data_IF_706825068745
#
_entry.id   IF_706825068745
#
_cell.length_a   1.000
_cell.length_b   1.000
_cell.length_c   1.000
_cell.angle_alpha   90.00
_cell.angle_beta   90.00
_cell.angle_gamma   90.00
#
_symmetry.space_group_name_H-M   'P 1'
#
loop_
_entity.id
_entity.type
_entity.pdbx_description
1 polymer ?
#
# COMPACT_ATOMS: atom_id res chain seq x y z
N UNK A 1 -55.16 -5.30 -24.35
CA UNK A 1 -54.99 -5.21 -22.94
C UNK A 1 -53.95 -6.01 -22.39
N UNK A 2 -53.15 -5.29 -22.59
CA UNK A 2 -51.18 -5.22 -21.57
C UNK A 2 -50.06 -4.74 -22.47
N UNK A 3 -49.76 -3.50 -22.17
CA UNK A 3 -48.81 -2.65 -22.97
C UNK A 3 -48.25 -1.99 -21.70
N UNK A 4 -48.40 -1.39 -20.60
CA UNK A 4 -48.51 -0.24 -19.51
C UNK A 4 -47.38 -0.23 -18.41
N UNK A 5 -46.45 -1.97 -18.07
CA UNK A 5 -45.72 -2.01 -17.60
C UNK A 5 -44.48 -1.81 -17.68
N UNK A 6 -44.27 -2.12 -19.05
CA UNK A 6 -42.58 -2.13 -19.71
C UNK A 6 -41.83 -0.37 -19.75
N UNK A 7 -42.68 0.33 -20.06
CA UNK A 7 -42.34 2.09 -19.92
C UNK A 7 -41.28 2.42 -18.67
N UNK A 8 -42.69 2.17 -17.25
CA UNK A 8 -42.11 2.53 -15.94
C UNK A 8 -41.01 1.62 -15.28
N UNK A 9 -40.59 0.54 -15.89
CA UNK A 9 -39.46 -0.53 -15.49
C UNK A 9 -38.30 0.14 -16.11
N UNK A 10 -38.01 0.40 -17.62
CA UNK A 10 -37.34 0.84 -18.62
C UNK A 10 -37.03 2.39 -17.71
N UNK A 11 -37.42 2.99 -17.48
CA UNK A 11 -37.17 4.23 -16.76
C UNK A 11 -36.79 4.12 -15.39
N UNK A 12 -37.21 3.44 -14.91
CA UNK A 12 -36.60 2.93 -13.07
C UNK A 12 -35.25 2.36 -13.57
N UNK A 13 -35.26 1.93 -14.63
CA UNK A 13 -33.77 0.98 -14.67
C UNK A 13 -32.97 2.15 -15.45
N UNK A 14 -32.87 2.70 -16.26
CA UNK A 14 -32.06 4.05 -16.92
C UNK A 14 -31.86 5.04 -15.73
N UNK A 15 -32.50 5.60 -14.76
CA UNK A 15 -32.54 6.38 -13.88
C UNK A 15 -31.42 5.34 -12.80
N UNK A 16 -31.40 4.55 -12.29
CA UNK A 16 -31.01 3.74 -11.78
C UNK A 16 -29.30 3.45 -12.67
N UNK A 17 -29.13 3.31 -13.58
CA UNK A 17 -27.97 2.85 -14.40
C UNK A 17 -27.52 4.35 -14.41
N UNK A 18 -28.09 5.22 -14.56
CA UNK A 18 -27.60 6.49 -14.63
C UNK A 18 -27.03 7.13 -12.96
N UNK A 19 -27.17 6.43 -12.46
CA UNK A 19 -27.01 6.89 -10.77
C UNK A 19 -25.82 6.22 -10.74
N UNK A 20 -25.87 4.91 -11.01
CA UNK A 20 -24.52 4.12 -10.68
C UNK A 20 -23.42 4.68 -11.50
N UNK A 21 -23.87 5.22 -13.14
CA UNK A 21 -22.83 5.51 -14.06
C UNK A 21 -21.77 6.71 -12.90
N UNK A 22 -22.92 7.71 -11.97
CA UNK A 22 -22.70 8.66 -11.61
C UNK A 22 -21.91 8.46 -10.25
N UNK A 23 -22.09 7.56 -9.34
CA UNK A 23 -21.25 6.72 -8.35
C UNK A 23 -20.40 6.35 -9.00
N UNK A 24 -19.76 5.63 -9.88
CA UNK A 24 -18.67 5.20 -10.74
C UNK A 24 -17.88 6.14 -11.24
N UNK A 25 -18.45 7.33 -11.89
CA UNK A 25 -17.51 8.66 -12.34
C UNK A 25 -16.84 9.06 -11.40
N UNK A 26 -17.55 9.49 -10.06
CA UNK A 26 -16.87 9.92 -8.70
C UNK A 26 -15.91 9.29 -8.48
N UNK A 27 -15.82 8.03 -8.47
CA UNK A 27 -14.41 6.93 -8.17
C UNK A 27 -13.10 7.40 -8.57
N UNK A 28 -12.42 8.24 -8.53
CA UNK A 28 -11.46 8.83 -9.42
C UNK A 28 -10.39 7.36 -9.06
N UNK A 29 -10.72 6.65 -10.05
CA UNK A 29 -9.18 5.54 -10.27
C UNK A 29 -8.20 6.39 -10.15
N UNK A 30 -7.86 6.62 -8.69
CA UNK A 30 -6.40 6.93 -8.62
C UNK A 30 -5.53 5.92 -8.88
N UNK A 31 -4.75 6.54 -9.74
CA UNK A 31 -3.29 5.62 -10.27
C UNK A 31 -2.21 5.82 -10.04
N UNK A 32 -1.64 5.12 -8.85
CA UNK A 32 -0.58 5.16 -8.07
C UNK A 32 0.67 4.96 -9.05
N UNK A 33 0.70 3.39 -9.69
CA UNK A 33 1.78 3.06 -10.63
C UNK A 33 1.40 2.24 -11.59
N UNK A 34 2.45 1.75 -12.30
CA UNK A 34 2.23 1.00 -13.77
C UNK A 34 2.38 -0.40 -13.47
N UNK A 35 2.53 -0.99 -12.20
CA UNK A 35 2.61 -2.24 -11.79
C UNK A 35 1.13 -2.50 -11.36
N UNK A 36 0.01 -3.47 -12.37
CA UNK A 36 -0.87 -3.48 -11.40
C UNK A 36 -1.54 -3.79 -9.97
N UNK A 37 -0.10 -5.02 -9.77
CA UNK A 37 -0.51 -5.60 -8.07
C UNK A 37 -0.68 -4.31 -7.30
N UNK A 38 0.57 -3.84 -7.53
CA UNK A 38 1.36 -2.47 -6.41
C UNK A 38 0.27 -1.67 -6.35
N UNK A 39 -0.73 -1.50 -7.37
CA UNK A 39 -1.63 -0.09 -7.60
C UNK A 39 -2.88 -0.51 -7.04
N UNK A 40 -2.99 -1.86 -6.97
CA UNK A 40 -4.74 -2.56 -6.50
C UNK A 40 -4.25 -2.27 -4.72
N UNK A 41 -2.93 -2.45 -4.67
CA UNK A 41 -2.64 -2.66 -3.24
C UNK A 41 -2.30 -1.09 -2.47
N UNK A 42 -2.33 -0.36 -3.10
CA UNK A 42 -1.75 1.47 -3.00
C UNK A 42 -3.18 1.67 -2.93
N UNK A 43 -4.29 1.50 -4.08
CA UNK A 43 -5.63 2.31 -4.17
C UNK A 43 -6.51 2.02 -2.92
N UNK A 44 -6.24 0.40 -2.24
CA UNK A 44 -6.89 -0.60 -1.10
C UNK A 44 -6.31 0.63 -0.12
N UNK A 45 -5.45 0.94 0.26
CA UNK A 45 -4.24 1.59 1.53
C UNK A 45 -4.64 3.00 1.63
N UNK A 46 -5.30 3.59 0.32
CA UNK A 46 -5.33 4.83 0.04
C UNK A 46 -6.96 5.35 0.17
N UNK A 47 -7.91 4.11 0.54
CA UNK A 47 -9.01 4.07 1.12
C UNK A 47 -9.09 3.88 2.74
N UNK A 48 -8.10 3.00 3.03
CA UNK A 48 -8.19 3.11 4.53
C UNK A 48 -7.11 3.95 5.00
N UNK A 49 -6.59 4.72 4.94
CA UNK A 49 -6.10 6.04 5.15
C UNK A 49 -7.02 7.16 5.65
N UNK A 50 -7.55 7.46 4.18
CA UNK A 50 -8.78 8.58 3.37
C UNK A 50 -9.64 8.30 4.99
N UNK A 51 -10.40 6.52 5.35
CA UNK A 51 -10.99 5.99 6.38
C UNK A 51 -10.87 6.51 7.42
N UNK A 52 -9.86 6.06 8.34
CA UNK A 52 -8.91 6.76 9.11
C UNK A 52 -8.27 7.90 9.56
N UNK A 53 -8.36 9.13 8.88
CA UNK A 53 -8.21 10.49 8.69
C UNK A 53 -6.56 10.89 8.46
N UNK A 54 -5.79 9.68 7.89
CA UNK A 54 -4.56 9.64 8.13
C UNK A 54 -4.06 10.27 6.55
N UNK A 55 -3.51 11.59 6.55
CA UNK A 55 -2.69 11.89 5.15
C UNK A 55 -1.44 11.34 4.88
N UNK A 56 -1.74 10.79 3.90
CA UNK A 56 -1.01 10.48 3.03
C UNK A 56 -0.27 10.73 1.69
N UNK A 57 1.27 10.11 1.32
CA UNK A 57 1.99 10.55 0.26
C UNK A 57 2.10 9.24 -0.66
N UNK A 58 1.72 8.54 -1.65
CA UNK A 58 2.54 7.44 -2.34
C UNK A 58 3.14 7.72 -3.76
N UNK A 59 4.17 7.67 -3.08
CA UNK A 59 5.49 7.95 -4.56
C UNK A 59 5.74 6.50 -5.05
N UNK A 60 5.02 6.07 -6.30
CA UNK A 60 5.15 4.54 -6.56
C UNK A 60 5.91 4.25 -7.75
N UNK A 61 7.32 4.47 -8.24
CA UNK A 61 7.51 4.66 -9.36
C UNK A 61 8.13 2.63 -9.56
N UNK A 62 7.01 1.85 -9.86
CA UNK A 62 7.68 0.83 -10.29
C UNK A 62 6.86 0.71 -11.39
N UNK A 63 7.68 0.00 -12.52
CA UNK A 63 7.25 -0.72 -13.77
C UNK A 63 6.41 -1.88 -13.46
N UNK A 64 5.97 -1.96 -14.49
CA UNK A 64 4.74 -2.77 -15.17
C UNK A 64 5.21 -4.54 -14.54
N UNK A 65 6.72 -4.72 -15.09
CA UNK A 65 7.13 -6.04 -14.81
C UNK A 65 8.16 -5.72 -13.89
N UNK A 66 8.41 -7.41 -12.72
CA UNK A 66 9.20 -7.25 -11.97
C UNK A 66 9.42 -9.08 -12.13
N UNK A 67 10.77 -8.91 -11.74
CA UNK A 67 11.63 -10.22 -11.56
C UNK A 67 11.43 -10.73 -9.89
N UNK A 68 9.88 -10.70 -9.58
CA UNK A 68 9.57 -11.11 -8.42
C UNK A 68 8.58 -11.84 -8.51
N UNK A 69 8.14 -12.69 -7.75
CA UNK A 69 7.13 -13.31 -7.49
C UNK A 69 5.85 -12.88 -7.26
N UNK A 70 4.85 -12.60 -7.37
CA UNK A 70 3.80 -11.74 -7.09
C UNK A 70 3.13 -12.18 -5.77
N UNK A 71 3.43 -12.96 -4.89
CA UNK A 71 3.24 -13.36 -3.94
C UNK A 71 4.49 -12.65 -2.83
N UNK A 72 5.33 -12.32 -3.46
CA UNK A 72 6.31 -11.56 -2.75
C UNK A 72 6.17 -10.39 -3.01
N UNK A 73 5.71 -9.72 -4.03
CA UNK A 73 5.68 -8.31 -4.13
C UNK A 73 3.94 -8.08 -3.09
N UNK A 74 3.19 -9.03 -3.10
CA UNK A 74 2.04 -8.77 -2.33
C UNK A 74 2.66 -8.70 -0.27
N UNK A 75 3.31 -9.82 -0.41
CA UNK A 75 4.12 -9.71 1.61
C UNK A 75 4.93 -8.53 1.44
N UNK A 76 5.66 -7.95 0.46
CA UNK A 76 6.27 -6.73 0.81
C UNK A 76 5.22 -5.23 0.91
N UNK A 77 4.88 -5.49 0.02
CA UNK A 77 3.95 -4.39 0.06
C UNK A 77 2.55 -4.14 0.99
N UNK A 78 2.35 -5.20 0.97
CA UNK A 78 1.32 -4.90 2.22
C UNK A 78 1.09 -4.81 3.66
N UNK A 79 2.27 -5.71 3.85
CA UNK A 79 3.36 -5.54 4.98
C UNK A 79 4.14 -3.80 5.28
N UNK A 80 4.39 -3.21 4.39
CA UNK A 80 5.51 -2.32 4.42
C UNK A 80 4.03 -1.20 4.80
N UNK A 81 2.39 -1.19 4.30
CA UNK A 81 1.64 -0.38 4.07
C UNK A 81 0.83 -0.61 5.53
N UNK A 82 0.93 -1.90 5.71
CA UNK A 82 -0.02 -1.90 7.37
C UNK A 82 0.70 -1.70 8.30
N UNK A 83 1.74 -1.77 8.23
CA UNK A 83 3.16 -0.96 9.39
C UNK A 83 2.81 0.39 9.51
N UNK A 84 3.07 0.38 9.06
CA UNK A 84 2.96 2.82 8.66
C UNK A 84 1.79 2.96 8.98
N UNK A 85 0.46 2.27 8.59
CA UNK A 85 -0.98 2.60 9.07
C UNK A 85 -1.61 2.73 10.15
N UNK A 86 -0.90 1.25 10.78
CA UNK A 86 -1.39 0.71 11.88
C UNK A 86 -0.91 1.61 13.04
N UNK A 87 0.58 2.26 12.76
CA UNK A 87 1.42 2.61 14.02
C UNK A 87 0.60 4.46 13.92
N UNK A 88 0.06 4.42 13.23
CA UNK A 88 -0.48 5.84 12.30
C UNK A 88 -1.85 6.36 13.23
N UNK A 89 -2.78 4.68 12.89
CA UNK A 89 -4.06 4.95 13.81
C UNK A 89 -4.14 4.90 15.02
N UNK A 90 -2.51 4.50 16.29
CA UNK A 90 -2.34 4.87 17.38
C UNK A 90 -2.10 6.63 17.97
N UNK A 91 -2.38 7.19 16.95
CA UNK A 91 -2.09 8.31 17.29
C UNK A 91 -2.98 9.45 17.39
N UNK A 92 -2.95 10.27 18.45
CA UNK A 92 -4.18 11.02 18.87
C UNK A 92 -3.61 12.58 17.91
N UNK A 93 -4.52 13.21 16.95
CA UNK A 93 -4.13 14.43 16.55
C UNK A 93 -3.66 14.45 15.11
N UNK A 94 -2.55 14.92 14.37
CA UNK A 94 -2.59 14.90 13.09
C UNK A 94 -1.51 13.21 12.64
N UNK A 95 -2.11 12.76 11.33
CA UNK A 95 -1.34 11.18 11.20
C UNK A 95 -0.88 11.53 9.87
N UNK A 96 0.62 11.02 9.88
CA UNK A 96 0.57 10.89 8.25
C UNK A 96 1.54 9.34 8.03
N UNK A 97 1.06 9.42 6.71
CA UNK A 97 2.12 8.21 6.04
C UNK A 97 2.68 8.02 4.94
N UNK A 98 3.81 7.85 4.70
CA UNK A 98 4.74 8.36 3.11
C UNK A 98 5.40 7.05 2.67
N UNK A 99 4.81 6.33 1.77
CA UNK A 99 5.57 5.42 0.95
C UNK A 99 5.66 5.87 0.02
N UNK A 100 6.95 5.32 -0.53
CA UNK A 100 7.78 5.40 -1.57
C UNK A 100 8.62 4.32 -2.04
N UNK A 101 8.53 4.20 -3.22
CA UNK A 101 9.21 2.99 -4.19
C UNK A 101 9.63 3.26 -5.30
N UNK A 102 10.92 2.63 -5.46
CA UNK A 102 11.37 2.53 -7.23
C UNK A 102 12.50 1.60 -7.18
N UNK A 103 12.41 1.36 -8.86
CA UNK A 103 13.75 0.84 -8.94
C UNK A 103 14.98 1.27 -9.48
N UNK A 104 16.30 0.69 -9.36
CA UNK A 104 17.36 1.15 -9.23
C UNK A 104 17.91 0.94 -10.52
N UNK A 105 17.92 1.12 -11.37
CA UNK A 105 18.58 0.35 -13.19
C UNK A 105 20.31 0.10 -12.50
N UNK A 106 21.04 1.05 -11.52
CA UNK A 106 22.18 0.73 -11.16
C UNK A 106 22.86 -0.72 -10.50
N UNK A 107 21.59 -0.52 -9.59
CA UNK A 107 21.88 -1.65 -8.97
C UNK A 107 20.98 -3.71 -9.22
N UNK A 108 19.72 -2.59 -10.01
CA UNK A 108 19.22 -3.32 -10.48
C UNK A 108 17.88 -3.98 -9.40
N UNK A 109 17.90 -3.61 -7.99
CA UNK A 109 17.51 -3.31 -7.20
C UNK A 109 16.01 -2.65 -7.04
N UNK A 110 14.79 -3.28 -6.23
CA UNK A 110 13.52 -2.77 -5.80
C UNK A 110 14.15 -1.72 -4.34
N UNK A 111 14.05 -0.97 -4.53
CA UNK A 111 13.78 -0.02 -2.56
C UNK A 111 12.26 0.28 -2.54
N UNK A 112 11.80 0.00 -1.41
CA UNK A 112 10.41 0.26 -0.66
C UNK A 112 10.59 0.79 0.57
N UNK A 113 9.90 2.34 0.93
CA UNK A 113 10.47 2.89 2.08
C UNK A 113 8.92 3.16 2.50
N UNK A 114 8.70 2.68 3.79
CA UNK A 114 7.53 3.07 4.21
C UNK A 114 8.12 4.33 5.49
N UNK A 115 7.58 5.43 5.91
CA UNK A 115 7.23 6.83 6.80
C UNK A 115 6.32 6.63 7.73
N UNK A 116 6.07 6.51 8.91
CA UNK A 116 5.13 7.63 8.92
C UNK A 116 5.46 7.87 10.60
N UNK A 117 4.41 8.93 10.97
CA UNK A 117 4.63 8.99 12.63
C UNK A 117 4.10 8.46 13.36
N UNK A 118 4.24 8.09 14.83
CA UNK A 118 4.32 6.99 15.99
C UNK A 118 3.64 7.77 16.74
N UNK A 119 3.25 7.41 18.11
CA UNK A 119 2.83 7.82 19.00
C UNK A 119 4.22 8.11 20.37
N UNK A 120 4.36 8.63 21.07
CA UNK A 120 5.60 9.02 22.27
C UNK A 120 5.36 7.58 22.64
N UNK A 121 4.97 7.33 23.11
CA UNK A 121 4.10 5.46 23.67
C UNK A 121 4.12 4.64 23.21
N UNK A 122 4.06 4.37 22.11
CA UNK A 122 4.18 3.38 21.22
C UNK A 122 4.95 2.13 20.82
N UNK A 123 6.16 2.38 21.20
CA UNK A 123 7.54 1.56 22.04
C UNK A 123 6.77 0.95 23.38
N UNK A 124 6.21 1.10 24.24
CA UNK A 124 5.70 0.47 25.86
C UNK A 124 4.58 -0.45 25.15
N UNK A 125 3.78 0.20 24.62
CA UNK A 125 2.30 -0.16 23.52
C UNK A 125 2.80 -1.50 22.79
N UNK A 126 3.86 -1.22 21.93
CA UNK A 126 4.04 -2.40 21.34
C UNK A 126 5.03 -3.44 21.91
N UNK A 127 5.52 -3.47 22.89
CA UNK A 127 5.92 -4.60 24.24
C UNK A 127 4.57 -5.07 24.76
N UNK A 128 3.95 -4.48 25.34
CA UNK A 128 2.28 -4.70 26.01
C UNK A 128 1.51 -5.62 24.94
N UNK A 129 1.84 -5.81 23.52
CA UNK A 129 0.72 -6.38 22.60
C UNK A 129 1.58 -7.59 22.03
N UNK A 130 1.85 -8.72 22.98
CA UNK A 130 2.94 -9.98 22.28
C UNK A 130 2.04 -10.97 21.10
N UNK A 131 2.38 -10.65 19.96
CA UNK A 131 1.70 -11.37 18.95
C UNK A 131 1.93 -10.80 17.48
N UNK A 132 1.11 -10.26 17.33
CA UNK A 132 1.33 -9.93 15.79
C UNK A 132 1.81 -8.45 15.43
N UNK A 133 2.44 -7.90 15.86
CA UNK A 133 3.36 -7.03 15.57
C UNK A 133 4.57 -7.16 15.06
N UNK A 134 5.44 -8.09 15.32
CA UNK A 134 6.56 -8.73 15.29
C UNK A 134 6.45 -9.92 13.67
N UNK A 135 5.60 -10.17 13.48
CA UNK A 135 5.05 -10.83 12.04
C UNK A 135 5.32 -10.42 10.68
N UNK A 136 4.98 -8.82 10.70
CA UNK A 136 5.20 -8.28 10.01
C UNK A 136 6.54 -7.69 9.22
N UNK A 137 7.26 -7.33 10.10
CA UNK A 137 8.88 -6.94 9.87
C UNK A 137 9.40 -8.34 9.58
N UNK A 138 9.10 -9.74 10.49
CA UNK A 138 9.92 -10.80 9.79
C UNK A 138 9.77 -11.07 8.62
N UNK A 139 8.13 -11.18 7.91
CA UNK A 139 8.11 -11.37 6.80
C UNK A 139 9.01 -10.32 5.62
N UNK A 140 8.58 -9.25 6.60
CA UNK A 140 9.82 -8.31 5.51
C UNK A 140 11.09 -8.57 5.25
N UNK A 141 11.50 -9.10 6.43
CA UNK A 141 13.01 -9.32 6.05
C UNK A 141 13.14 -10.49 5.74
N UNK A 142 12.58 -12.02 5.73
CA UNK A 142 12.67 -13.36 5.36
C UNK A 142 12.21 -12.57 3.57
N UNK A 143 11.41 -12.11 3.31
CA UNK A 143 10.85 -11.61 1.62
C UNK A 143 12.22 -11.00 1.39
N UNK A 144 13.21 -10.15 1.82
CA UNK A 144 14.04 -9.25 1.34
C UNK A 144 15.19 -10.27 1.03
N UNK A 145 15.32 -10.97 1.84
CA UNK A 145 16.68 -12.23 2.16
C UNK A 145 16.38 -12.76 1.07
N UNK A 146 15.41 -13.42 0.30
CA UNK A 146 14.95 -14.36 -0.66
C UNK A 146 15.28 -13.83 -1.71
N UNK A 147 15.36 -12.41 -2.02
CA UNK A 147 15.71 -11.48 -3.13
C UNK A 147 16.76 -10.59 -2.80
N UNK A 148 18.09 -11.28 -2.27
CA UNK A 148 19.60 -11.03 -1.99
C UNK A 148 19.46 -9.42 -1.28
N UNK A 149 18.18 -8.97 -0.68
CA UNK A 149 18.17 -7.51 -0.63
C UNK A 149 18.22 -7.58 0.75
N UNK A 150 17.77 -6.45 1.79
CA UNK A 150 17.76 -6.63 3.22
C UNK A 150 16.63 -5.46 3.83
N UNK A 151 16.06 -5.46 5.04
CA UNK A 151 15.05 -4.58 5.85
C UNK A 151 15.64 -4.01 6.19
N UNK A 152 15.74 -2.15 6.87
CA UNK A 152 16.54 -1.48 7.56
C UNK A 152 15.25 -0.67 7.94
N UNK A 153 15.51 -0.66 9.62
CA UNK A 153 14.34 0.39 10.00
C UNK A 153 14.81 1.22 11.14
N UNK A 154 14.54 2.50 11.00
CA UNK A 154 15.10 3.62 12.30
C UNK A 154 13.63 4.36 12.51
N UNK A 155 13.97 4.22 14.28
CA UNK A 155 12.85 4.49 15.38
C UNK A 155 13.79 5.89 15.48
N UNK A 156 13.16 7.02 15.25
CA UNK A 156 13.55 8.35 15.58
C UNK A 156 12.45 8.81 17.24
N UNK A 157 11.87 7.95 17.84
CA UNK A 157 11.07 8.10 18.55
C UNK A 157 9.31 8.68 18.50
N UNK A 158 9.43 9.82 17.24
CA UNK A 158 8.67 10.40 16.89
C UNK A 158 7.68 9.74 15.29
N UNK A 159 9.47 9.35 14.49
CA UNK A 159 9.21 8.74 13.28
C UNK A 159 9.63 7.45 13.30
N UNK A 160 9.15 6.94 12.40
CA UNK A 160 9.17 5.17 12.28
C UNK A 160 9.56 4.93 10.95
N UNK A 161 10.58 4.98 10.33
CA UNK A 161 11.33 4.38 8.96
C UNK A 161 11.67 3.31 8.90
N UNK A 162 11.00 2.45 7.78
CA UNK A 162 11.12 0.79 7.08
C UNK A 162 11.76 1.30 5.52
N UNK A 163 12.74 0.66 5.51
CA UNK A 163 13.31 0.37 4.03
C UNK A 163 13.63 -0.87 3.73
N UNK A 164 12.89 -1.25 2.33
CA UNK A 164 13.33 -2.76 2.30
C UNK A 164 13.75 -2.86 0.81
N UNK A 165 14.72 -3.91 0.43
CA UNK A 165 15.55 -3.68 -0.81
C UNK A 165 15.01 -5.62 -1.17
N UNK A 166 14.95 -5.20 -2.86
CA UNK A 166 14.86 -6.63 -3.02
C UNK A 166 15.50 -6.65 -4.52
N UNK A 167 16.43 -7.26 -5.39
CA UNK A 167 16.45 -7.47 -6.50
C UNK A 167 15.26 -7.86 -7.77
N UNK A 168 15.18 -6.65 -8.21
CA UNK A 168 14.12 -6.96 -9.26
C UNK A 168 14.50 -7.32 -10.48
N UNK A 169 15.91 -7.48 -10.97
CA UNK A 169 16.22 -7.92 -12.25
C UNK A 169 17.47 -9.02 -12.11
N UNK A 170 16.94 -10.12 -13.33
CA UNK A 170 17.96 -10.98 -13.17
C UNK A 170 19.55 -10.42 -13.58
N UNK A 171 19.45 -9.71 -14.86
CA UNK A 171 20.78 -8.92 -15.13
C UNK A 171 21.18 -8.10 -14.79
N UNK A 172 21.70 -7.71 -13.85
CA UNK A 172 22.83 -6.90 -13.19
C UNK A 172 23.80 -7.07 -14.10
N UNK A 173 24.62 -6.09 -15.13
CA UNK A 173 26.20 -6.45 -15.60
C UNK A 173 27.21 -6.81 -14.44
N UNK A 174 27.65 -8.20 -14.47
CA UNK A 174 28.44 -8.39 -13.25
C UNK A 174 30.01 -7.40 -14.05
N UNK A 175 30.57 -6.48 -13.25
CA UNK A 175 31.61 -5.97 -13.54
C UNK A 175 32.76 -6.74 -13.22
#
# INVERSE_FOLDING_TARGET
>A
IMENGTDSDKESAKKMLSQLKAEVADIKIERFCQNTLVNAIASNKAADCRKNEIDFDFDLRVPETLDIEEIDICKAYVNIFDNAINAAKAIDGKRYVKIKSFTDESDGMLYITGENNVAPDYEDKKKSRTGEHGYGLKILRDTAEKYGGRLVTDDKGDTFTAVMTMRASADSPKN
#
